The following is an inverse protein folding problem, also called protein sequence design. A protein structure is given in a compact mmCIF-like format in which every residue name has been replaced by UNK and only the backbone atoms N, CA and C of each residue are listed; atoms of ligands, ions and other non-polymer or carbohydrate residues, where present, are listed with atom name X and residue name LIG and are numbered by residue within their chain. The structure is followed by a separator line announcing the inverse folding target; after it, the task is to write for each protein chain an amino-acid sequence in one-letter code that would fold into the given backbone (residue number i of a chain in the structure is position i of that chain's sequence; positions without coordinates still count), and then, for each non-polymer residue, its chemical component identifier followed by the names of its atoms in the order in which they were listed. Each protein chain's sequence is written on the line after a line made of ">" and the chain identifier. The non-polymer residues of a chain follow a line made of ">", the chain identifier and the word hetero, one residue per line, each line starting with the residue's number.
data_IF_191303961031
#
_entry.id   IF_191303961031
#
_cell.length_a   1.000
_cell.length_b   1.000
_cell.length_c   1.000
_cell.angle_alpha   90.00
_cell.angle_beta   90.00
_cell.angle_gamma   90.00
#
_symmetry.space_group_name_H-M   'P 1'
#
loop_
_entity.id
_entity.type
_entity.pdbx_description
1 polymer ?
#
# COMPACT_ATOMS: atom_id res chain seq x y z
N UNK A 1 10.42 6.09 3.95
CA UNK A 1 9.45 5.98 2.61
C UNK A 1 7.93 6.06 3.14
N UNK A 2 7.60 5.15 4.38
CA UNK A 2 6.23 5.30 4.45
C UNK A 2 5.29 6.34 5.51
N UNK A 3 6.33 7.26 5.79
CA UNK A 3 5.71 8.59 6.27
C UNK A 3 5.17 8.97 5.57
N UNK A 4 5.90 9.35 4.26
CA UNK A 4 5.46 10.35 3.22
C UNK A 4 4.13 9.92 2.67
N UNK A 5 4.18 8.82 2.23
CA UNK A 5 2.87 8.15 1.58
C UNK A 5 1.64 7.78 2.78
N UNK A 6 2.08 8.59 3.61
CA UNK A 6 0.24 8.08 4.92
C UNK A 6 -0.61 8.80 4.59
N UNK A 7 -1.45 8.35 5.19
CA UNK A 7 -3.20 8.67 5.22
C UNK A 7 -3.54 10.19 5.83
N UNK A 8 -2.18 10.18 6.59
CA UNK A 8 -2.54 11.70 7.57
C UNK A 8 -1.99 12.75 6.34
N UNK A 9 -0.56 12.25 6.08
CA UNK A 9 -0.31 13.24 4.67
C UNK A 9 -0.97 13.74 3.88
N UNK A 10 -1.70 12.45 3.05
CA UNK A 10 -2.80 12.52 2.23
C UNK A 10 -4.15 13.45 2.03
N UNK A 11 -4.72 12.45 3.72
CA UNK A 11 -5.99 13.98 4.22
C UNK A 11 -5.61 15.22 4.42
N UNK A 12 -4.76 15.33 5.20
CA UNK A 12 -4.33 17.14 5.45
C UNK A 12 -3.63 17.83 4.06
N UNK A 13 -3.18 17.19 3.16
CA UNK A 13 -2.84 17.65 1.74
C UNK A 13 -4.44 18.37 0.96
N UNK A 14 -5.40 16.90 1.32
CA UNK A 14 -6.57 17.27 0.42
C UNK A 14 -7.59 18.40 1.09
N UNK A 15 -7.36 18.62 2.57
CA UNK A 15 -8.05 19.72 3.55
C UNK A 15 -7.08 21.28 3.13
N UNK A 16 -6.07 21.53 3.02
CA UNK A 16 -5.34 22.06 2.68
C UNK A 16 -6.03 22.90 1.23
N UNK A 17 -5.71 22.17 0.83
CA UNK A 17 -5.89 22.19 -1.04
C UNK A 17 -7.33 22.97 -0.71
N UNK A 18 -8.46 22.09 -0.45
CA UNK A 18 -10.03 22.64 -0.57
C UNK A 18 -10.23 23.58 0.46
N UNK A 19 -9.90 24.04 1.60
CA UNK A 19 -9.20 25.02 2.41
C UNK A 19 -8.55 26.59 1.67
N UNK A 20 -7.75 26.06 0.86
CA UNK A 20 -6.97 26.88 0.12
C UNK A 20 -7.54 28.54 -0.10
N UNK A 21 -8.92 28.81 -0.43
CA UNK A 21 -9.60 29.98 -0.52
C UNK A 21 -9.53 30.86 0.74
N UNK A 22 -9.27 30.61 1.88
CA UNK A 22 -9.71 31.13 2.70
C UNK A 22 -8.66 31.28 3.83
N UNK A 23 -7.50 30.66 4.07
CA UNK A 23 -6.32 30.35 4.64
C UNK A 23 -4.81 30.32 4.41
N UNK A 24 -3.96 31.21 5.20
CA UNK A 24 -2.80 30.56 5.27
C UNK A 24 -1.74 29.68 6.07
N UNK A 25 -0.81 28.74 5.36
CA UNK A 25 0.10 29.02 4.17
C UNK A 25 -1.37 28.27 3.08
N UNK A 26 -1.58 28.44 1.99
CA UNK A 26 -2.43 28.19 1.34
C UNK A 26 -1.41 26.99 0.15
N UNK A 27 -2.04 26.21 -0.34
CA UNK A 27 -1.72 25.28 -1.39
C UNK A 27 -1.74 25.26 -2.63
N UNK A 28 -1.62 24.37 -3.91
CA UNK A 28 -1.96 24.54 -4.82
C UNK A 28 -3.27 23.50 -4.97
N UNK A 29 -4.36 23.73 -5.71
CA UNK A 29 -5.43 22.87 -5.45
C UNK A 29 -5.16 21.38 -5.87
N UNK A 30 -4.07 21.41 -6.65
CA UNK A 30 -3.39 20.27 -7.60
C UNK A 30 -2.63 19.37 -6.26
N UNK A 31 -2.68 19.70 -5.38
CA UNK A 31 -2.28 19.18 -3.90
C UNK A 31 -3.05 18.01 -3.70
N UNK A 32 -4.49 18.35 -3.98
CA UNK A 32 -5.38 17.17 -4.02
C UNK A 32 -5.31 15.79 -4.20
N UNK A 33 -4.52 16.08 -5.51
CA UNK A 33 -4.08 14.42 -6.52
C UNK A 33 -3.37 14.11 -5.98
N UNK A 34 -2.01 14.56 -5.58
CA UNK A 34 -0.99 14.73 -4.80
C UNK A 34 -1.28 13.44 -3.66
N UNK A 35 -2.46 14.21 -2.66
CA UNK A 35 -2.59 13.53 -1.16
C UNK A 35 -3.78 12.04 -1.96
N UNK A 36 -4.62 12.26 -2.74
CA UNK A 36 -4.83 10.75 -3.26
C UNK A 36 -3.64 10.02 -3.84
N UNK A 37 -3.12 10.39 -4.39
CA UNK A 37 -1.60 9.61 -4.45
C UNK A 37 -0.99 8.89 -3.26
N UNK A 38 -1.27 9.56 -2.34
CA UNK A 38 -0.53 9.47 -1.09
C UNK A 38 -0.87 7.93 -0.46
N UNK A 39 -2.60 8.45 -0.78
CA UNK A 39 -3.61 7.77 0.44
C UNK A 39 -4.11 6.24 -0.31
N UNK A 40 -3.41 6.08 -2.22
CA UNK A 40 -3.89 5.43 -2.63
C UNK A 40 -2.58 4.41 -2.59
N UNK A 41 -0.88 4.72 -2.35
CA UNK A 41 0.15 4.09 -2.22
C UNK A 41 0.06 3.84 -0.37
N UNK A 42 -0.54 4.54 0.36
CA UNK A 42 -0.43 4.02 1.69
C UNK A 42 -1.67 2.68 1.89
N UNK A 43 -2.92 2.59 1.23
CA UNK A 43 -3.45 1.82 1.23
C UNK A 43 -3.03 0.24 0.34
N UNK A 44 -2.08 0.68 -0.84
CA UNK A 44 -1.69 -0.17 -1.69
C UNK A 44 -0.48 -1.05 -0.68
N UNK A 45 0.36 -0.22 0.55
CA UNK A 45 1.30 -0.96 1.12
C UNK A 45 0.55 -1.76 2.20
N UNK A 46 -0.48 -1.04 2.73
CA UNK A 46 -1.01 -1.50 4.20
C UNK A 46 -1.27 -3.13 3.52
N UNK A 47 -2.42 -3.20 2.31
CA UNK A 47 -2.84 -4.14 1.74
C UNK A 47 -1.44 -5.18 1.33
N UNK A 48 -0.75 -4.99 1.00
CA UNK A 48 0.42 -6.01 1.30
C UNK A 48 1.18 -6.27 2.45
N UNK A 49 0.71 -5.37 3.52
CA UNK A 49 1.92 -5.63 4.56
C UNK A 49 1.04 -6.09 5.90
N UNK A 50 0.25 -6.45 6.02
CA UNK A 50 -0.95 -6.59 6.91
C UNK A 50 -0.23 -7.34 8.25
N UNK A 51 -0.65 -7.03 9.62
CA UNK A 51 0.15 -7.78 10.39
C UNK A 51 -0.95 -8.45 11.47
N UNK A 52 -2.17 -7.42 11.71
CA UNK A 52 -3.09 -8.02 12.60
C UNK A 52 -4.20 -8.76 12.05
N UNK A 53 -4.66 -9.69 12.57
CA UNK A 53 -6.19 -10.20 12.07
C UNK A 53 -7.03 -9.43 12.00
N UNK A 54 -7.70 -8.58 12.93
CA UNK A 54 -8.63 -7.15 13.13
C UNK A 54 -8.26 -6.61 12.26
N UNK A 55 -8.89 -5.80 11.77
CA UNK A 55 -8.54 -4.98 11.19
C UNK A 55 -8.75 -3.03 12.16
N UNK A 56 -8.20 -2.59 11.84
CA UNK A 56 -8.03 -1.03 12.63
C UNK A 56 -8.50 -0.30 12.17
N UNK A 57 -9.53 0.21 12.84
CA UNK A 57 -10.38 1.30 12.71
C UNK A 57 -9.70 2.64 11.27
N UNK A 58 -10.03 2.13 10.29
CA UNK A 58 -9.48 3.58 9.26
C UNK A 58 -8.50 3.14 8.64
N UNK A 59 -7.87 1.42 8.61
CA UNK A 59 -6.85 0.70 8.10
C UNK A 59 -6.92 -0.30 7.68
N UNK A 60 -8.55 -0.75 7.11
CA UNK A 60 -9.14 -1.83 7.20
C UNK A 60 -8.13 -2.91 6.09
N UNK A 61 -7.12 -2.30 5.60
CA UNK A 61 -6.36 -3.12 4.60
C UNK A 61 -4.95 -3.67 5.24
N UNK A 62 -4.58 -3.23 6.35
CA UNK A 62 -3.89 -3.20 7.13
C UNK A 62 -3.99 -4.69 8.44
N UNK A 63 -4.78 -5.30 7.40
CA UNK A 63 -5.81 -6.53 8.58
C UNK A 63 -5.33 -8.13 7.47
N UNK A 64 -5.29 -9.18 8.18
CA UNK A 64 -5.39 -10.69 7.50
C UNK A 64 -6.50 -10.59 6.28
N UNK A 65 -5.67 -11.18 5.22
CA UNK A 65 -6.74 -11.28 4.24
C UNK A 65 -7.25 -12.88 4.39
N UNK A 66 -9.03 -12.57 4.23
CA UNK A 66 -10.08 -13.60 4.59
C UNK A 66 -10.63 -13.86 3.38
N UNK A 67 -11.60 -14.62 2.92
CA UNK A 67 -12.55 -15.08 1.86
C UNK A 67 -13.17 -14.01 1.77
N UNK A 68 -13.44 -13.09 2.94
CA UNK A 68 -14.60 -11.87 2.49
C UNK A 68 -13.48 -10.21 2.79
N UNK A 69 -12.59 -10.39 3.16
CA UNK A 69 -11.64 -9.28 3.40
C UNK A 69 -11.69 -8.30 2.46
N UNK A 70 -11.53 -6.91 2.79
CA UNK A 70 -11.68 -5.95 1.67
C UNK A 70 -10.32 -6.04 0.43
N UNK A 71 -9.61 -6.39 0.66
CA UNK A 71 -8.35 -7.08 0.25
C UNK A 71 -8.83 -6.97 -1.89
N UNK A 72 -9.59 -8.22 -1.62
CA UNK A 72 -10.06 -8.33 -2.94
C UNK A 72 -10.62 -7.71 -3.90
N UNK A 73 -11.43 -6.61 -3.52
CA UNK A 73 -12.35 -5.63 -4.08
C UNK A 73 -11.20 -4.26 -4.18
N UNK A 74 -10.32 -4.26 -3.03
CA UNK A 74 -9.02 -2.96 -3.59
C UNK A 74 -8.37 -3.69 -4.58
N UNK A 75 -7.68 -4.50 -4.32
CA UNK A 75 -6.80 -5.06 -5.05
C UNK A 75 -7.11 -5.52 -6.79
N UNK A 76 -8.22 -5.32 -6.98
CA UNK A 76 -9.22 -5.18 -8.28
C UNK A 76 -9.33 -3.53 -8.59
N UNK A 77 -9.11 -3.11 -8.09
CA UNK A 77 -9.35 -1.56 -8.54
C UNK A 77 -7.63 -1.00 -8.32
N UNK A 78 -6.27 -1.25 -7.74
CA UNK A 78 -5.67 -1.16 -7.74
C UNK A 78 -4.45 -1.70 -8.26
N UNK A 79 -5.22 -2.91 -9.99
CA UNK A 79 -4.61 -3.11 -10.96
C UNK A 79 -4.52 -2.12 -11.81
N UNK A 80 -6.02 -1.54 -11.78
CA UNK A 80 -6.72 -0.59 -12.69
C UNK A 80 -5.51 0.56 -12.88
N UNK A 81 -5.64 1.14 -11.81
CA UNK A 81 -4.71 2.26 -10.91
C UNK A 81 -3.38 2.15 -11.49
N UNK A 82 -2.53 0.96 -11.28
CA UNK A 82 -1.16 0.82 -11.40
C UNK A 82 -1.53 1.02 -13.51
N UNK A 83 -2.05 0.03 -14.04
CA UNK A 83 -2.30 0.16 -15.19
C UNK A 83 -1.84 1.04 -15.73
N UNK A 84 -3.26 2.27 -15.47
CA UNK A 84 -3.08 4.07 -15.88
C UNK A 84 -1.57 4.19 -15.30
N UNK A 85 -1.12 4.31 -14.55
CA UNK A 85 0.44 4.90 -14.33
C UNK A 85 1.44 4.75 -15.25
N UNK A 86 2.25 5.93 -15.95
CA UNK A 86 3.23 6.11 -16.37
C UNK A 86 4.33 7.10 -15.77
N UNK A 87 4.96 6.44 -15.93
CA UNK A 87 6.55 7.84 -15.56
C UNK A 87 6.95 8.39 -16.70
N UNK A 88 7.27 9.71 -16.75
CA UNK A 88 7.16 11.02 -17.85
C UNK A 88 9.00 10.74 -17.49
N UNK A 89 9.64 9.78 -18.66
CA UNK A 89 11.08 9.23 -18.60
C UNK A 89 11.24 8.49 -19.55
N UNK A 90 12.41 8.26 -20.68
CA UNK A 90 12.86 7.27 -21.48
C UNK A 90 13.10 6.13 -20.77
N UNK A 91 13.53 5.93 -19.65
CA UNK A 91 14.01 5.03 -18.60
C UNK A 91 13.03 4.19 -18.55
N UNK A 92 13.00 2.63 -18.45
CA UNK A 92 12.67 1.95 -17.67
C UNK A 92 12.26 1.32 -16.16
N UNK A 93 11.08 2.26 -15.64
CA UNK A 93 11.35 2.24 -14.38
C UNK A 93 10.46 1.05 -13.99
N UNK A 94 10.59 -0.45 -13.22
CA UNK A 94 10.08 -1.70 -13.19
C UNK A 94 9.08 -1.24 -12.23
N UNK A 95 9.02 -0.54 -10.89
CA UNK A 95 8.20 -0.47 -10.05
C UNK A 95 6.90 -0.73 -9.94
N UNK A 96 5.87 0.25 -11.06
CA UNK A 96 4.61 -0.14 -11.51
C UNK A 96 4.36 -1.77 -11.67
N UNK A 97 5.36 -2.20 -12.83
CA UNK A 97 5.31 -3.37 -13.73
C UNK A 97 5.35 -4.40 -11.93
N UNK A 98 5.83 -4.13 -11.59
CA UNK A 98 6.60 -5.05 -10.04
C UNK A 98 5.49 -5.34 -8.97
N UNK A 99 4.92 -3.61 -8.78
CA UNK A 99 3.54 -3.87 -8.19
C UNK A 99 2.28 -4.67 -8.88
N UNK A 100 1.84 -4.37 -9.95
CA UNK A 100 0.98 -5.38 -10.48
C UNK A 100 1.39 -6.61 -10.36
N UNK A 101 2.62 -7.10 -10.42
CA UNK A 101 3.55 -8.53 -10.33
C UNK A 101 2.79 -9.09 -9.27
N UNK A 102 2.78 -8.30 -7.80
CA UNK A 102 3.14 -8.44 -6.33
C UNK A 102 1.42 -8.82 -6.18
N UNK A 103 0.63 -7.77 -6.75
CA UNK A 103 -0.53 -7.85 -6.36
C UNK A 103 -1.44 -8.73 -7.20
N UNK A 104 -0.80 -9.36 -8.08
CA UNK A 104 -1.40 -10.31 -8.78
C UNK A 104 -0.75 -11.80 -7.89
N UNK A 105 0.12 -12.44 -7.49
CA UNK A 105 0.84 -12.79 -7.09
C UNK A 105 -0.14 -13.22 -5.69
N UNK A 106 -0.04 -11.79 -4.91
CA UNK A 106 -0.94 -12.04 -3.69
C UNK A 106 -2.28 -12.62 -3.78
N UNK A 107 -2.98 -12.20 -4.93
CA UNK A 107 -4.28 -12.65 -5.05
C UNK A 107 -4.23 -14.10 -5.49
N UNK A 108 -3.36 -14.62 -6.09
CA UNK A 108 -3.46 -15.81 -6.64
C UNK A 108 -2.63 -16.87 -5.29
N UNK A 109 -1.41 -16.26 -4.65
CA UNK A 109 -1.22 -17.74 -3.29
C UNK A 109 -2.37 -17.12 -2.22
N UNK A 110 -3.15 -16.22 -1.82
CA UNK A 110 -4.11 -16.20 -0.70
C UNK A 110 -5.05 -17.08 -1.26
N UNK A 111 -5.89 -16.90 -2.57
CA UNK A 111 -6.71 -17.98 -3.22
C UNK A 111 -6.28 -19.33 -2.38
N UNK A 112 -5.13 -19.98 -3.23
CA UNK A 112 -4.77 -20.80 -2.96
C UNK A 112 -4.72 -21.40 -1.50
N UNK A 113 -4.20 -20.54 -0.55
CA UNK A 113 -4.16 -21.03 0.41
C UNK A 113 -5.37 -21.14 1.26
N UNK A 114 -6.01 -20.16 1.09
CA UNK A 114 -7.45 -19.73 2.02
C UNK A 114 -8.35 -21.28 1.46
N UNK A 115 -8.11 -21.55 0.15
CA UNK A 115 -9.18 -22.74 -0.44
C UNK A 115 -8.66 -24.26 0.33
N UNK A 116 -7.10 -24.18 0.58
CA UNK A 116 -6.50 -25.34 1.60
C UNK A 116 -6.84 -24.82 3.08
N UNK A 117 -7.70 -24.10 3.18
CA UNK A 117 -8.56 -24.27 4.84
C UNK A 117 -7.47 -23.30 5.56
N UNK A 118 -6.72 -22.56 5.38
CA UNK A 118 -6.19 -21.80 5.96
C UNK A 118 -7.48 -20.50 6.31
N UNK A 119 -7.66 -19.96 7.73
CA UNK A 119 -8.65 -19.33 7.96
C UNK A 119 -8.36 -17.97 7.21
N UNK A 120 -6.70 -17.15 7.56
CA UNK A 120 -6.84 -15.65 7.18
C UNK A 120 -5.26 -16.13 6.87
N UNK A 121 -4.61 -14.83 5.64
CA UNK A 121 -2.97 -14.52 5.97
C UNK A 121 -2.60 -13.72 6.07
N UNK A 122 -1.40 -13.44 6.64
CA UNK A 122 -0.97 -12.74 7.15
C UNK A 122 0.48 -12.25 6.16
N UNK A 123 -0.01 -10.95 5.33
CA UNK A 123 0.93 -10.47 4.57
C UNK A 123 2.17 -10.29 4.63
N UNK A 124 2.55 -9.66 5.94
CA UNK A 124 3.97 -9.29 6.00
C UNK A 124 5.05 -10.63 6.27
N UNK A 125 4.24 -11.79 6.37
CA UNK A 125 5.42 -12.89 6.31
C UNK A 125 5.70 -13.28 4.98
N UNK A 126 4.95 -12.64 3.87
CA UNK A 126 5.57 -12.60 2.51
C UNK A 126 6.58 -11.77 2.17
N UNK A 127 7.32 -10.54 3.16
CA UNK A 127 8.39 -9.59 2.74
C UNK A 127 9.71 -10.51 3.32
N UNK A 128 10.47 -9.42 3.05
CA UNK A 128 12.11 -10.07 3.17
C UNK A 128 12.59 -9.41 4.46
N UNK A 129 11.81 -8.39 4.44
CA UNK A 129 12.08 -8.01 6.34
C UNK A 129 12.79 -9.00 7.26
N UNK A 130 12.38 -10.03 7.48
CA UNK A 130 13.00 -10.99 8.19
C UNK A 130 14.34 -11.84 8.23
N UNK A 131 14.76 -11.73 6.78
CA UNK A 131 15.69 -12.17 6.39
C UNK A 131 16.52 -10.67 6.46
N UNK A 132 16.05 -9.47 5.79
CA UNK A 132 17.33 -8.56 6.22
C UNK A 132 17.40 -8.04 7.66
N UNK A 133 16.71 -8.41 8.37
CA UNK A 133 16.69 -8.25 10.34
C UNK A 133 17.71 -9.20 10.67
N UNK A 134 17.66 -10.26 9.95
CA UNK A 134 18.77 -11.56 10.34
C UNK A 134 20.15 -11.36 9.84
N UNK A 135 20.35 -10.80 8.53
CA UNK A 135 21.70 -10.43 7.82
C UNK A 135 22.10 -9.09 8.73
N UNK A 136 21.56 -8.06 8.98
CA UNK A 136 21.74 -6.64 10.05
C UNK A 136 22.25 -7.64 11.17
N UNK A 137 21.92 -8.48 12.02
CA UNK A 137 22.44 -9.24 13.65
C UNK A 137 23.58 -9.74 13.37
N UNK A 138 24.02 -9.86 11.96
CA UNK A 138 25.23 -10.89 11.60
C UNK A 138 26.09 -9.65 11.79
N UNK A 139 26.20 -8.76 11.09
CA UNK A 139 26.87 -7.62 10.88
C UNK A 139 27.59 -6.70 12.20
N UNK A 140 26.55 -6.81 13.23
CA UNK A 140 26.65 -5.56 14.18
C UNK A 140 27.44 -7.02 15.56
N UNK A 141 27.62 -7.68 15.10
CA UNK A 141 28.85 -8.91 15.87
C UNK A 141 30.27 -8.96 15.20
N UNK A 142 30.65 -7.97 14.50
CA UNK A 142 32.54 -8.09 14.51
C UNK A 142 32.54 -6.38 14.75
#
# INVERSE_FOLDING_TARGET
>A
AAQVFSQRVGAIMKRIAVMSNNCTPSIDREAADTGQLCLFVDNLFDSANGNVIKPTPGKDLRSAVTLTSPHWVFWSKALDVLRSMKYETTKKIPSIANWITTIQGLQLICKRLLKAGFKYILLRNFNQDPIEIFLDQLEVTD
#
